data_IF_199639261571
#
_entry.id   IF_199639261571
#
_cell.length_a   1.000
_cell.length_b   1.000
_cell.length_c   1.000
_cell.angle_alpha   90.00
_cell.angle_beta   90.00
_cell.angle_gamma   90.00
#
_symmetry.space_group_name_H-M   'P 1'
#
loop_
_entity.id
_entity.type
_entity.pdbx_description
1 polymer ?
#
# COMPACT_ATOMS: atom_id res chain seq x y z
N UNK A 1 -10.43 -5.27 5.37
CA UNK A 1 -9.70 -5.89 4.82
C UNK A 1 -8.06 -5.15 4.96
N UNK A 2 -7.12 -6.14 5.21
CA UNK A 2 -5.76 -5.74 5.78
C UNK A 2 -5.29 -5.66 4.60
N UNK A 3 -5.67 -5.18 3.12
CA UNK A 3 -5.09 -4.66 2.22
C UNK A 3 -4.64 -3.27 2.21
N UNK A 4 -2.97 -2.84 1.63
CA UNK A 4 -2.52 -1.87 1.19
C UNK A 4 -2.70 -1.49 -0.11
N UNK A 5 -3.20 -0.11 -0.37
CA UNK A 5 -2.98 0.32 -1.79
C UNK A 5 -1.98 0.71 -2.69
N UNK A 6 -1.63 1.05 -3.60
CA UNK A 6 -0.40 1.47 -4.05
C UNK A 6 -1.04 2.84 -4.98
N UNK A 7 -0.30 3.18 -5.14
CA UNK A 7 -0.65 4.59 -5.74
C UNK A 7 -1.36 4.09 -7.27
N UNK A 8 -1.00 3.31 -7.87
CA UNK A 8 -1.57 2.74 -9.06
C UNK A 8 -3.13 2.09 -9.31
N UNK A 9 -3.95 2.11 -7.79
CA UNK A 9 -4.90 1.75 -7.69
C UNK A 9 -5.25 0.51 -7.68
N UNK A 10 -3.53 -0.64 -7.30
CA UNK A 10 -3.82 -2.02 -6.97
C UNK A 10 -3.55 -2.31 -5.66
N UNK A 11 -4.24 -3.67 -4.79
CA UNK A 11 -3.93 -3.62 -4.16
C UNK A 11 -3.52 -4.99 -3.44
N UNK A 12 -2.66 -4.90 -2.19
CA UNK A 12 -1.78 -5.92 -1.67
C UNK A 12 -1.26 -5.60 -0.71
N UNK A 13 -0.70 -6.63 -0.06
CA UNK A 13 0.80 -7.23 1.29
C UNK A 13 1.73 -6.84 0.66
N UNK A 14 2.00 -6.74 -0.51
CA UNK A 14 3.72 -6.69 -0.37
C UNK A 14 4.02 -5.16 -0.19
N UNK A 15 5.66 -4.78 -0.38
CA UNK A 15 5.88 -3.18 -0.19
C UNK A 15 5.75 -2.75 -1.05
N UNK A 16 5.50 -3.16 -2.09
CA UNK A 16 5.29 -2.27 -3.66
C UNK A 16 3.69 -1.51 -3.66
N UNK A 17 2.60 -2.07 -2.84
CA UNK A 17 1.44 -1.69 -2.20
C UNK A 17 1.63 -0.90 -0.90
N UNK A 18 2.20 -1.21 -0.16
CA UNK A 18 2.16 -1.20 1.10
C UNK A 18 3.34 0.42 1.87
N UNK A 19 4.28 -0.28 0.93
CA UNK A 19 5.42 1.01 1.10
C UNK A 19 5.12 2.38 0.52
N UNK A 20 4.64 3.58 1.87
CA UNK A 20 4.84 4.79 1.28
C UNK A 20 5.54 5.70 0.30
N UNK A 21 6.59 4.85 0.38
CA UNK A 21 7.95 5.10 -0.79
C UNK A 21 7.12 4.81 -2.13
N UNK A 22 6.40 3.88 -2.22
CA UNK A 22 5.76 3.46 -3.42
C UNK A 22 4.31 3.92 -3.78
N UNK A 23 4.32 5.18 -3.15
CA UNK A 23 2.84 5.73 -3.27
C UNK A 23 1.71 5.03 -2.57
N UNK A 24 2.16 4.45 -1.24
CA UNK A 24 0.65 3.72 -0.78
C UNK A 24 -0.29 4.63 -0.37
N UNK A 25 -1.69 4.51 -0.72
CA UNK A 25 -2.81 5.23 -0.23
C UNK A 25 -3.25 4.78 0.85
N UNK A 26 -3.68 3.75 1.24
CA UNK A 26 -4.39 3.32 2.28
C UNK A 26 -3.58 1.80 3.01
N UNK A 27 -4.11 2.11 3.95
CA UNK A 27 -3.60 0.61 5.30
C UNK A 27 -1.82 0.71 5.24
N UNK A 28 -1.02 1.61 5.08
CA UNK A 28 0.09 1.58 4.47
C UNK A 28 1.33 0.70 5.73
N UNK A 29 2.27 0.85 6.09
CA UNK A 29 2.61 -0.26 6.59
C UNK A 29 3.47 1.03 7.31
N UNK A 30 3.07 1.45 8.69
CA UNK A 30 3.45 2.41 9.91
C UNK A 30 2.17 3.42 10.07
N UNK A 31 0.65 2.75 9.55
CA UNK A 31 -0.49 3.38 9.88
C UNK A 31 -0.71 2.74 10.82
#
# INVERSE_FOLDING_TARGET
NRLCCSQYGFCGTTSEYCSRANGCQSNCWGR
#
